data_IF_497398202050
#
_entry.id   IF_497398202050
#
_cell.length_a   1.000
_cell.length_b   1.000
_cell.length_c   1.000
_cell.angle_alpha   90.00
_cell.angle_beta   90.00
_cell.angle_gamma   90.00
#
_symmetry.space_group_name_H-M   'P 1'
#
loop_
_entity.id
_entity.type
_entity.pdbx_description
1 polymer ?
#
# COMPACT_ATOMS: atom_id res chain seq x y z
N UNK A 1 12.98 -10.54 16.35
CA UNK A 1 12.29 -11.28 15.49
C UNK A 1 12.73 -12.63 15.37
N UNK A 2 12.15 -13.45 15.29
CA UNK A 2 12.28 -15.22 15.10
C UNK A 2 13.00 -15.65 13.60
N UNK A 3 14.16 -16.44 13.17
CA UNK A 3 14.11 -16.65 12.30
C UNK A 3 13.52 -16.53 10.74
N UNK A 4 12.58 -17.61 10.85
CA UNK A 4 11.31 -17.77 10.00
C UNK A 4 10.65 -16.35 9.91
N UNK A 5 10.58 -15.15 10.40
CA UNK A 5 9.75 -13.64 10.30
C UNK A 5 11.13 -13.11 9.73
N UNK A 6 12.17 -13.11 9.88
CA UNK A 6 13.11 -12.47 8.87
C UNK A 6 12.78 -13.06 7.72
N UNK A 7 12.99 -14.02 6.99
CA UNK A 7 13.35 -14.97 6.20
C UNK A 7 11.57 -14.45 5.26
N UNK A 8 10.79 -14.64 5.39
CA UNK A 8 9.52 -14.40 4.87
C UNK A 8 9.42 -12.76 4.71
N UNK A 9 9.68 -11.73 5.46
CA UNK A 9 9.88 -10.81 5.39
C UNK A 9 11.30 -10.24 4.06
N UNK A 10 12.15 -10.71 4.37
CA UNK A 10 12.56 -10.36 3.13
C UNK A 10 12.18 -10.90 1.73
N UNK A 11 11.64 -12.43 1.60
CA UNK A 11 11.32 -12.13 0.32
C UNK A 11 9.82 -11.66 0.25
N UNK A 12 9.41 -11.07 0.87
CA UNK A 12 8.36 -10.33 0.68
C UNK A 12 8.36 -8.87 0.23
N UNK A 13 9.67 -8.49 0.85
CA UNK A 13 10.09 -6.96 0.13
C UNK A 13 10.94 -7.13 -0.89
N UNK A 14 11.55 -8.37 -1.26
CA UNK A 14 12.26 -8.64 -2.55
C UNK A 14 11.14 -8.69 -3.69
N UNK A 15 9.97 -9.34 -3.40
CA UNK A 15 8.90 -9.23 -4.54
C UNK A 15 8.54 -7.97 -4.53
N UNK A 16 8.31 -6.98 -3.39
CA UNK A 16 7.45 -5.75 -3.15
C UNK A 16 8.27 -4.75 -4.31
N UNK A 17 9.67 -4.82 -4.10
CA UNK A 17 10.50 -4.10 -5.15
C UNK A 17 10.41 -4.85 -6.59
N UNK A 18 10.70 -6.00 -7.01
CA UNK A 18 9.99 -5.88 -8.13
C UNK A 18 8.86 -5.86 -8.98
N UNK A 19 8.14 -6.02 -8.18
CA UNK A 19 6.60 -5.17 -8.71
C UNK A 19 6.98 -3.66 -8.63
N UNK A 20 7.62 -3.12 -7.94
CA UNK A 20 7.89 -1.52 -8.24
C UNK A 20 8.43 -1.25 -9.46
N UNK A 21 9.89 -1.73 -9.67
CA UNK A 21 10.29 -2.31 -10.69
C UNK A 21 9.52 -2.08 -11.75
N UNK A 22 8.88 -2.54 -12.04
CA UNK A 22 7.55 -3.39 -13.49
C UNK A 22 6.77 -2.02 -13.46
N UNK A 23 6.36 -1.52 -11.89
CA UNK A 23 5.33 -0.14 -11.66
C UNK A 23 6.14 0.98 -12.28
N UNK A 24 7.64 0.81 -12.47
CA UNK A 24 8.45 1.76 -12.98
C UNK A 24 8.30 1.96 -14.58
N UNK A 25 8.54 0.57 -15.07
CA UNK A 25 8.60 0.22 -16.56
C UNK A 25 7.41 0.10 -17.56
N UNK A 26 6.62 0.27 -16.68
CA UNK A 26 5.36 -0.31 -17.69
C UNK A 26 4.21 0.47 -17.28
N UNK A 27 4.45 2.49 -17.96
CA UNK A 27 3.60 3.22 -17.24
C UNK A 27 2.07 2.49 -17.64
N UNK A 28 1.73 2.25 -18.39
CA UNK A 28 0.13 1.39 -18.83
C UNK A 28 -0.44 0.34 -17.64
N UNK A 29 0.30 -0.08 -16.96
CA UNK A 29 -0.17 -1.21 -15.86
C UNK A 29 0.30 -1.10 -14.52
N UNK A 30 0.39 0.65 -14.66
CA UNK A 30 0.83 0.57 -13.18
C UNK A 30 0.34 0.11 -11.97
N UNK A 31 -1.09 0.47 -11.54
CA UNK A 31 -1.82 0.32 -10.81
C UNK A 31 -2.05 -1.91 -10.12
N UNK A 32 -1.76 -2.36 -11.33
CA UNK A 32 -1.73 -3.70 -10.78
C UNK A 32 -0.53 -3.74 -9.66
N UNK A 33 0.50 -3.60 -10.66
CA UNK A 33 1.94 -3.79 -9.84
C UNK A 33 1.77 -2.89 -8.25
N UNK A 34 1.74 -1.73 -8.36
CA UNK A 34 1.12 -1.42 -7.14
C UNK A 34 0.09 -2.03 -5.87
N UNK A 35 -0.54 -2.50 -6.37
CA UNK A 35 -1.82 -3.45 -5.25
C UNK A 35 -0.93 -4.40 -5.26
N UNK A 36 -0.01 -5.38 -6.19
CA UNK A 36 0.57 -6.80 -5.81
C UNK A 36 1.77 -6.13 -4.55
N UNK A 37 2.10 -5.01 -4.67
CA UNK A 37 3.19 -4.50 -3.80
C UNK A 37 2.65 -4.38 -2.69
N UNK A 38 1.39 -3.83 -2.30
CA UNK A 38 0.95 -3.57 -1.43
C UNK A 38 0.00 -4.93 -0.62
N UNK A 39 -0.38 -6.26 -1.24
CA UNK A 39 -0.93 -7.24 -0.77
C UNK A 39 0.36 -7.65 -0.30
N UNK A 40 2.16 -7.45 -0.47
CA UNK A 40 3.41 -8.41 0.19
C UNK A 40 3.24 -7.50 1.79
N UNK A 41 3.02 -6.79 1.62
CA UNK A 41 2.99 -5.93 3.31
C UNK A 41 1.90 -6.36 4.08
N UNK A 42 0.41 -6.03 3.42
CA UNK A 42 -0.89 -6.72 4.02
C UNK A 42 -0.34 -8.41 3.94
N UNK A 43 -0.16 -9.22 3.21
CA UNK A 43 0.58 -10.39 3.72
C UNK A 43 1.15 -10.37 5.37
N UNK A 44 2.61 -9.95 5.27
CA UNK A 44 3.68 -9.61 6.40
C UNK A 44 2.45 -9.41 8.08
N UNK A 45 1.81 -8.53 7.36
CA UNK A 45 0.69 -7.74 8.41
C UNK A 45 -0.07 -8.72 9.29
N UNK A 46 -0.78 -9.73 7.93
CA UNK A 46 -1.83 -10.69 8.19
C UNK A 46 -0.99 -12.26 9.66
N UNK A 47 0.60 -12.41 8.96
CA UNK A 47 1.29 -13.16 9.22
C UNK A 47 1.89 -12.94 10.82
N UNK A 48 2.15 -11.75 10.85
CA UNK A 48 3.16 -11.36 11.63
C UNK A 48 2.79 -10.16 12.74
N UNK A 49 1.84 -9.40 12.18
CA UNK A 49 1.28 -8.60 13.16
C UNK A 49 1.84 -7.05 12.31
N UNK A 50 1.20 -6.12 12.76
CA UNK A 50 1.15 -4.55 12.44
C UNK A 50 2.51 -3.86 12.51
N UNK A 51 3.07 -4.45 13.68
CA UNK A 51 4.62 -3.88 13.87
C UNK A 51 5.77 -4.57 12.74
N UNK A 52 5.43 -5.39 12.47
CA UNK A 52 6.47 -6.47 11.35
C UNK A 52 5.90 -5.92 9.98
N UNK A 53 4.93 -5.86 9.79
CA UNK A 53 4.07 -5.08 8.16
C UNK A 53 5.23 -3.61 8.11
N UNK A 54 5.17 -2.74 9.47
CA UNK A 54 6.03 -1.26 9.24
C UNK A 54 7.35 -1.61 9.50
N UNK A 55 7.60 -2.67 9.63
CA UNK A 55 9.28 -2.76 9.20
C UNK A 55 9.49 -3.08 8.24
N UNK A 56 8.56 -3.47 6.92
CA UNK A 56 8.63 -4.44 6.01
C UNK A 56 8.55 -2.79 4.96
N UNK A 57 7.55 -2.31 5.34
CA UNK A 57 7.29 -0.77 4.52
C UNK A 57 8.21 0.06 4.39
N UNK A 58 8.86 0.39 5.85
CA UNK A 58 10.24 1.06 5.76
C UNK A 58 11.62 0.59 4.77
N UNK A 59 11.83 -0.86 4.98
CA UNK A 59 12.52 -1.54 3.92
C UNK A 59 12.35 -1.72 2.41
N UNK A 60 11.47 -1.74 2.72
CA UNK A 60 10.74 -1.22 0.90
C UNK A 60 11.05 0.28 0.59
N UNK A 61 11.01 1.04 2.05
CA UNK A 61 10.48 2.11 1.02
C UNK A 61 12.14 2.66 1.22
N UNK A 62 12.75 2.57 1.93
CA UNK A 62 14.65 2.43 1.81
C UNK A 62 14.87 1.92 0.62
N UNK A 63 15.06 0.93 0.02
CA UNK A 63 15.62 -0.27 -0.60
C UNK A 63 14.70 0.58 -2.13
N UNK A 64 13.61 0.89 -2.02
CA UNK A 64 13.18 1.74 -3.18
C UNK A 64 13.90 3.09 -3.14
N UNK A 65 14.44 3.41 -2.75
CA UNK A 65 15.16 5.13 -3.00
C UNK A 65 16.35 4.95 -4.01
N UNK A 66 16.63 3.66 -3.99
CA UNK A 66 18.22 3.22 -4.59
C UNK A 66 17.63 2.32 -5.75
N UNK A 67 16.80 1.35 -5.94
CA UNK A 67 16.83 0.21 -6.45
C UNK A 67 15.18 0.65 -7.57
N UNK A 68 14.44 2.09 -7.31
CA UNK A 68 13.64 2.16 -8.29
C UNK A 68 14.07 3.29 -9.22
N UNK A 69 13.93 3.48 -10.55
CA UNK A 69 14.29 4.65 -11.73
C UNK A 69 13.38 5.64 -11.62
N UNK A 70 11.85 5.10 -11.53
CA UNK A 70 10.72 6.48 -11.71
C UNK A 70 10.46 6.19 -9.84
N UNK A 71 10.92 7.89 -9.60
CA UNK A 71 11.21 8.45 -8.43
C UNK A 71 9.33 8.70 -7.81
N UNK A 72 8.27 9.20 -9.31
CA UNK A 72 7.04 9.44 -9.03
C UNK A 72 6.29 7.80 -8.36
N UNK A 73 6.71 6.43 -9.10
CA UNK A 73 6.54 5.48 -8.72
C UNK A 73 6.77 5.01 -6.94
N UNK A 74 7.64 5.44 -6.73
CA UNK A 74 7.97 5.44 -5.09
C UNK A 74 7.35 6.43 -4.53
N UNK A 75 7.17 7.16 -4.69
CA UNK A 75 6.51 8.70 -4.20
C UNK A 75 5.17 7.89 -3.71
N UNK A 76 4.38 7.30 -4.60
CA UNK A 76 2.99 6.97 -4.51
C UNK A 76 2.49 5.32 -3.72
N UNK A 77 3.87 4.71 -3.84
CA UNK A 77 3.79 3.74 -2.54
C UNK A 77 4.12 4.26 -1.49
N UNK A 78 5.04 4.84 -1.14
CA UNK A 78 5.51 5.38 0.05
C UNK A 78 4.10 6.04 0.68
N UNK A 79 3.27 7.33 0.09
CA UNK A 79 2.34 7.64 0.65
C UNK A 79 0.75 6.72 0.62
N UNK A 80 0.86 6.25 -0.02
CA UNK A 80 -0.27 5.60 -0.20
C UNK A 80 -0.63 3.40 -0.10
N UNK A 81 -0.04 2.97 -1.16
CA UNK A 81 -0.26 1.80 -1.52
C UNK A 81 0.63 0.68 -0.69
N UNK A 82 1.99 1.38 -0.08
CA UNK A 82 2.78 0.64 1.04
C UNK A 82 1.94 0.84 2.57
N UNK A 83 1.49 2.12 2.84
CA UNK A 83 0.80 2.19 4.26
C UNK A 83 -0.17 2.01 4.45
N UNK A 84 -0.97 2.36 3.09
CA UNK A 84 -2.70 1.60 3.76
C UNK A 84 -2.93 -0.04 4.41
N UNK A 85 -2.00 -0.39 3.24
CA UNK A 85 -2.48 -2.09 4.02
C UNK A 85 -2.48 -2.04 6.12
N UNK A 86 -0.99 -1.48 6.67
CA UNK A 86 -1.27 -1.31 8.12
C UNK A 86 -2.48 -0.49 8.47
N UNK A 87 -2.45 0.85 7.95
CA UNK A 87 -3.68 1.43 8.32
C UNK A 87 -4.76 1.02 8.46
N UNK A 88 -5.29 -0.33 7.38
CA UNK A 88 -6.38 -0.95 7.22
C UNK A 88 -6.33 -1.71 8.16
N UNK A 89 -5.12 -2.39 8.81
CA UNK A 89 -5.47 -3.39 10.35
C UNK A 89 -5.48 -2.71 11.23
N UNK A 90 -5.15 -1.38 11.47
CA UNK A 90 -5.54 -0.63 12.70
C UNK A 90 -6.62 -0.30 12.50
N UNK A 91 -7.48 0.29 11.46
CA UNK A 91 -8.91 0.28 11.72
C UNK A 91 -9.72 -0.20 11.48
N UNK A 92 -9.69 -1.58 10.95
CA UNK A 92 -10.24 -2.78 11.52
C UNK A 92 -10.24 -3.47 12.62
N UNK A 93 -9.15 -2.96 13.83
CA UNK A 93 -9.29 -3.81 15.34
C UNK A 93 -9.86 -2.61 15.99
N UNK A 94 -11.24 -3.49 15.85
CA UNK A 94 -12.10 -3.56 17.05
C UNK A 94 -13.38 -1.83 16.63
N UNK A 95 -13.48 -1.03 15.70
CA UNK A 95 -13.76 -0.35 15.55
C UNK A 95 -14.63 -0.29 14.70
N UNK A 96 -16.63 0.39 15.16
CA UNK A 96 -17.83 0.00 14.03
C UNK A 96 -17.60 0.76 13.17
N UNK A 97 -18.12 -0.05 12.10
CA UNK A 97 -18.18 -0.20 10.49
C UNK A 97 -17.94 1.72 10.06
N UNK A 98 -18.69 2.55 10.39
CA UNK A 98 -18.91 3.70 10.00
C UNK A 98 -17.72 4.62 10.48
N UNK A 99 -16.86 4.08 11.62
CA UNK A 99 -15.49 5.17 12.10
C UNK A 99 -14.06 3.82 11.39
N UNK A 100 -14.71 3.12 10.87
CA UNK A 100 -13.51 2.44 10.06
C UNK A 100 -13.35 2.97 8.61
N UNK A 101 -14.69 3.32 8.07
CA UNK A 101 -14.88 3.69 6.59
C UNK A 101 -14.55 5.19 6.76
N UNK A 102 -14.44 5.88 7.58
CA UNK A 102 -14.40 6.91 7.71
C UNK A 102 -12.69 7.52 7.91
N UNK A 103 -12.17 6.59 8.71
CA UNK A 103 -10.61 6.47 8.77
C UNK A 103 -10.00 6.21 8.18
N UNK A 104 -10.48 5.31 6.94
CA UNK A 104 -10.01 4.61 5.93
C UNK A 104 -9.88 6.23 4.37
N UNK A 105 -10.87 6.88 4.84
CA UNK A 105 -11.43 8.28 3.74
C UNK A 105 -10.20 8.88 4.59
N UNK A 106 -10.72 9.39 5.60
CA UNK A 106 -9.65 10.37 6.26
C UNK A 106 -8.10 10.06 6.30
N UNK A 107 -7.59 9.28 5.57
CA UNK A 107 -6.48 8.63 5.64
C UNK A 107 -5.54 8.70 4.38
N UNK A 108 -6.65 8.39 3.55
CA UNK A 108 -6.78 8.43 1.69
C UNK A 108 -6.73 9.94 1.32
N UNK A 109 -7.47 11.07 2.24
CA UNK A 109 -7.50 11.89 2.16
C UNK A 109 -5.72 13.27 2.12
N UNK A 110 -5.70 12.41 3.32
CA UNK A 110 -4.79 12.91 4.18
C UNK A 110 -3.06 12.43 2.93
N UNK A 111 -3.30 11.59 2.97
CA UNK A 111 -2.48 10.86 1.87
C UNK A 111 -2.37 11.74 0.43
N UNK A 112 -3.06 11.45 -0.12
CA UNK A 112 -3.54 12.69 -1.74
C UNK A 112 -3.13 14.22 -1.52
N UNK A 113 -3.29 14.88 -0.07
CA UNK A 113 -2.77 16.31 0.07
C UNK A 113 -0.73 16.11 0.23
N UNK A 114 -0.59 15.16 0.91
CA UNK A 114 1.16 14.60 1.02
C UNK A 114 1.68 14.40 0.07
N UNK A 115 0.76 13.37 -1.10
CA UNK A 115 1.46 13.48 -2.08
C UNK A 115 1.81 14.43 -3.14
N UNK A 116 0.45 15.26 -3.19
CA UNK A 116 0.76 16.69 -3.85
C UNK A 116 1.64 17.69 -3.81
N UNK A 117 1.61 17.51 -2.35
CA UNK A 117 2.99 18.73 -1.66
C UNK A 117 4.21 17.60 -2.32
N UNK A 118 4.66 16.72 -2.22
CA UNK A 118 5.71 15.95 -2.62
C UNK A 118 6.11 16.40 -4.04
N UNK A 119 4.80 16.08 -4.63
CA UNK A 119 5.00 16.58 -6.13
C UNK A 119 5.71 17.85 -6.44
N UNK A 120 4.94 18.75 -5.46
CA UNK A 120 5.54 19.97 -6.06
C UNK A 120 6.62 20.75 -5.43
N UNK A 121 7.07 19.39 -4.28
CA UNK A 121 8.03 20.49 -3.84
C UNK A 121 9.62 19.63 -4.74
N UNK A 122 9.38 18.52 -4.64
CA UNK A 122 10.42 17.33 -5.13
C UNK A 122 11.03 17.85 -6.77
N UNK A 123 9.82 17.54 -7.18
CA UNK A 123 9.60 17.26 -8.97
C UNK A 123 9.31 18.79 -9.63
N UNK A 124 8.62 19.75 -8.80
CA UNK A 124 8.44 21.18 -8.95
C UNK A 124 7.20 21.01 -10.61
N UNK A 125 6.99 20.09 -10.51
CA UNK A 125 5.75 19.49 -11.63
C UNK A 125 4.67 19.73 -11.12
N UNK A 126 3.68 20.81 -11.52
CA UNK A 126 2.15 20.79 -11.17
C UNK A 126 1.27 19.56 -11.85
N UNK A 127 0.80 18.77 -11.31
CA UNK A 127 -0.19 17.65 -12.25
C UNK A 127 -1.10 18.51 -12.91
N UNK A 128 -1.32 18.68 -14.18
CA UNK A 128 -2.33 18.85 -14.88
C UNK A 128 -3.81 18.43 -15.13
N UNK A 129 -4.62 19.11 -14.52
CA UNK A 129 -5.69 18.04 -14.04
C UNK A 129 -6.51 18.37 -14.91
N UNK A 130 -6.40 17.47 -16.54
CA UNK A 130 -7.23 17.71 -17.80
C UNK A 130 -8.89 17.70 -17.41
N UNK A 131 -9.68 17.17 -16.39
CA UNK A 131 -10.91 17.37 -16.48
C UNK A 131 -11.23 18.30 -14.67
N UNK A 132 -10.53 19.20 -14.55
CA UNK A 132 -10.24 20.07 -13.14
C UNK A 132 -10.15 18.90 -11.78
N UNK A 133 -10.05 19.81 -10.85
CA UNK A 133 -9.28 19.43 -9.43
C UNK A 133 -10.25 18.64 -8.96
N UNK A 134 -11.67 19.05 -9.04
CA UNK A 134 -12.61 17.97 -8.14
C UNK A 134 -12.98 16.42 -8.67
N UNK A 135 -12.95 17.17 -10.00
CA UNK A 135 -13.30 15.50 -10.44
C UNK A 135 -12.53 14.97 -10.23
N UNK A 136 -11.18 15.31 -10.60
CA UNK A 136 -9.89 14.35 -10.08
C UNK A 136 -9.85 13.33 -8.88
N UNK A 137 -10.18 14.72 -7.46
CA UNK A 137 -10.40 14.17 -6.68
C UNK A 137 -11.64 13.27 -6.32
N UNK A 138 -12.93 13.69 -6.78
CA UNK A 138 -14.10 12.42 -6.39
C UNK A 138 -13.60 10.99 -7.25
N UNK A 139 -13.01 11.03 -8.50
CA UNK A 139 -12.62 9.88 -9.39
C UNK A 139 -11.52 9.28 -8.54
N UNK A 140 -10.62 9.79 -7.86
CA UNK A 140 -9.69 8.81 -6.80
C UNK A 140 -10.43 8.78 -5.79
N UNK A 141 -11.29 8.82 -5.08
CA UNK A 141 -11.70 8.41 -4.29
C UNK A 141 -12.54 6.63 -4.58
N UNK A 142 -13.40 7.03 -5.54
CA UNK A 142 -14.04 5.85 -6.04
C UNK A 142 -13.31 4.43 -6.34
N UNK A 143 -11.77 5.25 -6.79
CA UNK A 143 -10.59 4.41 -7.08
C UNK A 143 -9.98 3.39 -5.97
N UNK A 144 -9.92 4.15 -4.60
CA UNK A 144 -9.89 3.81 -3.27
C UNK A 144 -10.76 3.17 -2.70
N UNK A 145 -12.04 3.33 -2.79
CA UNK A 145 -12.83 2.44 -2.13
C UNK A 145 -13.23 1.15 -2.74
N UNK A 146 -12.37 0.62 -4.17
CA UNK A 146 -12.24 -0.37 -5.11
C UNK A 146 -10.93 -1.19 -4.93
N UNK A 147 -10.08 -0.28 -4.73
CA UNK A 147 -8.85 -0.59 -3.93
C UNK A 147 -8.55 -1.56 -2.28
N UNK A 148 -9.35 -0.71 -1.08
CA UNK A 148 -9.70 -1.06 -0.20
C UNK A 148 -10.59 -2.80 -0.60
N UNK A 149 -11.80 -2.72 -1.39
CA UNK A 149 -12.62 -3.99 -1.59
C UNK A 149 -12.05 -5.02 -2.33
N UNK A 150 -10.85 -4.49 -3.12
CA UNK A 150 -9.83 -5.50 -3.49
C UNK A 150 -8.79 -6.04 -2.70
N UNK A 151 -8.38 -5.26 -1.95
CA UNK A 151 -7.29 -5.75 -0.64
C UNK A 151 -8.30 -6.85 0.52
N UNK A 152 -9.30 -6.27 0.83
CA UNK A 152 -10.56 -7.05 2.06
C UNK A 152 -10.84 -8.45 0.92
N UNK A 153 -10.67 -8.64 -0.43
CA UNK A 153 -11.45 -9.91 -0.97
C UNK A 153 -9.89 -10.88 -1.03
N UNK A 154 -8.91 -10.22 -1.59
CA UNK A 154 -7.49 -10.61 -1.28
C UNK A 154 -6.99 -11.21 0.07
N UNK A 155 -7.64 -11.12 1.10
CA UNK A 155 -7.15 -11.06 2.37
C UNK A 155 -8.12 -12.01 2.73
N UNK A 156 -9.31 -12.44 2.61
CA UNK A 156 -10.12 -13.40 3.08
C UNK A 156 -9.59 -14.38 2.21
N UNK A 157 -9.45 -14.43 0.62
CA UNK A 157 -9.22 -15.53 -0.31
C UNK A 157 -7.08 -16.37 0.58
N UNK A 158 -6.58 -15.36 0.72
CA UNK A 158 -5.54 -15.68 1.20
C UNK A 158 -5.35 -16.87 2.99
N UNK A 159 -6.88 -15.93 3.68
CA UNK A 159 -7.11 -16.87 4.56
C UNK A 159 -7.71 -18.58 4.42
N UNK A 160 -8.52 -18.56 3.31
CA UNK A 160 -9.08 -19.65 3.26
C UNK A 160 -8.26 -20.41 2.41
N UNK A 161 -7.02 -20.03 1.60
CA UNK A 161 -6.43 -21.01 1.16
C UNK A 161 -4.97 -21.66 1.93
N UNK A 162 -5.32 -21.65 3.23
CA UNK A 162 -4.58 -22.33 4.28
C UNK A 162 -2.97 -22.23 3.83
N UNK A 163 -2.65 -21.44 2.48
CA UNK A 163 -0.97 -21.11 2.16
C UNK A 163 0.07 -21.03 2.72
N UNK A 164 -0.20 -20.45 4.30
CA UNK A 164 0.45 -20.48 5.13
C UNK A 164 -0.43 -20.53 6.61
N UNK A 165 0.31 -21.81 7.23
CA UNK A 165 -0.43 -21.93 8.42
C UNK A 165 0.21 -21.45 9.51
N UNK A 166 -0.76 -20.29 9.75
CA UNK A 166 0.00 -19.58 10.77
C UNK A 166 -1.07 -19.57 11.89
N UNK A 167 -1.45 -20.32 13.10
CA UNK A 167 -2.46 -20.08 14.26
C UNK A 167 -2.89 -19.02 14.50
N UNK A 168 -4.64 -18.94 14.27
CA UNK A 168 -5.34 -18.20 15.22
C UNK A 168 -5.20 -17.84 16.92
N UNK A 169 -4.01 -16.79 16.46
CA UNK A 169 -4.21 -16.06 18.07
C UNK A 169 -5.62 -15.54 18.74
N UNK A 170 -6.33 -15.98 19.43
CA UNK A 170 -7.11 -15.66 20.55
C UNK A 170 -6.69 -14.29 20.76
#
# INVERSE_FOLDING_TARGET
>A
MSTKKISYAGVMIATSIIFLVFASILPRANSIFYILSSVCVMAIVWLFGVREGFFVYIACSLLGMFLIPNKLVLMVYISIFGLYPIIKALCEKGFPIYVEFFLKLLYYNLALIILYFMFKLIIKEIPHFKFGLALTVISSEIIFILYDYLLTLILQKLKTLKIFGGTLHD
#
